data_IF_982618343232
#
_entry.id   IF_982618343232
#
_cell.length_a   1.000
_cell.length_b   1.000
_cell.length_c   1.000
_cell.angle_alpha   90.00
_cell.angle_beta   90.00
_cell.angle_gamma   90.00
#
_symmetry.space_group_name_H-M   'P 1'
#
loop_
_entity.id
_entity.type
_entity.pdbx_description
1 polymer ?
#
# COMPACT_ATOMS: atom_id res chain seq x y z
N UNK A 1 17.99 10.70 0.53
CA UNK A 1 17.75 9.97 -0.74
C UNK A 1 16.58 10.06 -1.63
N UNK A 2 16.54 10.72 -2.81
CA UNK A 2 15.29 10.80 -3.44
C UNK A 2 15.18 10.28 -4.32
N UNK A 3 14.24 9.82 -5.04
CA UNK A 3 13.50 9.33 -5.13
C UNK A 3 13.70 8.05 -6.20
N UNK A 4 14.14 6.57 -5.96
CA UNK A 4 14.36 5.59 -7.10
C UNK A 4 12.61 5.74 -7.47
N UNK A 5 12.83 5.69 -8.94
CA UNK A 5 11.50 4.84 -9.55
C UNK A 5 10.81 3.63 -8.88
N UNK A 6 9.72 3.97 -8.60
CA UNK A 6 8.76 2.42 -8.40
C UNK A 6 8.80 1.25 -9.47
N UNK A 7 9.11 0.13 -8.49
CA UNK A 7 9.41 -1.05 -9.42
C UNK A 7 7.75 -0.84 -10.54
N UNK A 8 7.74 -1.82 -11.47
CA UNK A 8 6.61 -1.97 -11.91
C UNK A 8 5.17 -2.76 -10.95
N UNK A 9 5.97 -4.01 -9.98
CA UNK A 9 5.04 -4.51 -9.22
C UNK A 9 4.53 -3.47 -8.26
N UNK A 10 4.88 -2.62 -8.07
CA UNK A 10 4.69 -1.42 -6.95
C UNK A 10 3.74 -0.77 -8.06
N UNK A 11 3.90 0.30 -8.98
CA UNK A 11 3.14 0.52 -9.94
C UNK A 11 1.70 -0.24 -9.89
N UNK A 12 1.60 -1.37 -10.80
CA UNK A 12 0.49 -1.54 -10.21
C UNK A 12 -0.31 -2.55 -9.47
N UNK A 13 0.34 -2.67 -8.17
CA UNK A 13 -0.49 -2.93 -6.99
C UNK A 13 -1.04 -1.57 -6.52
N UNK A 14 -0.22 -0.38 -6.75
CA UNK A 14 -0.59 1.15 -6.37
C UNK A 14 -2.01 1.18 -7.46
N UNK A 15 -1.81 0.84 -8.78
CA UNK A 15 -3.36 1.43 -9.27
C UNK A 15 -4.54 -0.08 -8.60
N UNK A 16 -3.98 -0.86 -8.79
CA UNK A 16 -5.06 -1.56 -8.29
C UNK A 16 -5.67 -1.09 -6.96
N UNK A 17 -5.08 -1.14 -5.89
CA UNK A 17 -5.13 -1.33 -4.36
C UNK A 17 -5.17 0.26 -3.63
N UNK A 18 -4.42 1.06 -4.50
CA UNK A 18 -4.38 2.82 -3.75
C UNK A 18 -5.58 3.85 -4.22
N UNK A 19 -5.86 4.36 -3.20
CA UNK A 19 -6.35 5.45 -3.12
C UNK A 19 -5.90 6.83 -3.54
N UNK A 20 -6.24 7.70 -4.64
CA UNK A 20 -5.59 8.67 -5.23
C UNK A 20 -6.65 9.63 -5.05
N UNK A 21 -7.83 9.89 -4.44
CA UNK A 21 -8.77 11.04 -3.95
C UNK A 21 -9.71 11.16 -4.96
N UNK A 22 -10.72 11.93 -5.26
CA UNK A 22 -11.92 12.36 -5.93
C UNK A 22 -12.51 10.52 -6.27
N UNK A 23 -12.19 9.30 -5.49
CA UNK A 23 -12.71 8.43 -5.61
C UNK A 23 -14.30 7.90 -5.94
N UNK A 24 -15.31 9.04 -4.87
CA UNK A 24 -16.02 8.71 -4.27
C UNK A 24 -17.32 8.64 -5.07
N UNK A 25 -17.13 8.90 -6.52
CA UNK A 25 -18.01 8.43 -7.46
C UNK A 25 -17.80 7.72 -8.54
N UNK A 26 -16.42 7.07 -8.41
CA UNK A 26 -15.81 6.35 -9.68
C UNK A 26 -16.75 4.74 -9.68
N UNK A 27 -16.56 4.38 -10.62
CA UNK A 27 -17.18 3.57 -11.16
C UNK A 27 -16.83 2.22 -10.58
N UNK A 28 -15.76 2.10 -10.18
CA UNK A 28 -15.40 1.35 -9.36
C UNK A 28 -14.23 0.99 -8.35
N UNK A 29 -14.40 0.87 -7.26
CA UNK A 29 -13.28 1.01 -6.25
C UNK A 29 -11.98 -0.36 -6.18
N UNK A 30 -11.02 0.70 -5.36
CA UNK A 30 -9.62 -0.66 -5.64
C UNK A 30 -9.59 -1.54 -5.06
N UNK A 31 -9.00 -2.57 -5.19
CA UNK A 31 -9.16 -4.17 -4.22
C UNK A 31 -9.06 -3.63 -3.15
N UNK A 32 -10.00 -4.41 -2.59
CA UNK A 32 -9.29 -4.88 -0.76
C UNK A 32 -8.21 -5.78 -0.39
N UNK A 33 -7.83 -5.81 0.53
CA UNK A 33 -6.48 -6.59 0.66
C UNK A 33 -7.22 -8.04 0.64
N UNK A 34 -8.49 -8.73 0.94
CA UNK A 34 -8.33 -10.25 0.35
C UNK A 34 -8.39 -10.49 -1.21
N UNK A 35 -9.08 -9.59 -1.85
CA UNK A 35 -9.44 -9.38 -3.70
C UNK A 35 -7.87 -9.29 -4.19
N UNK A 36 -6.92 -8.36 -3.86
CA UNK A 36 -5.90 -8.66 -4.18
C UNK A 36 -4.93 -9.63 -3.53
N UNK A 37 -5.31 -10.27 -2.46
CA UNK A 37 -4.53 -11.85 -2.43
C UNK A 37 -5.06 -12.92 -3.17
N UNK A 38 -6.22 -12.73 -3.66
CA UNK A 38 -6.30 -13.96 -4.53
C UNK A 38 -5.81 -13.73 -6.04
N UNK A 39 -6.04 -12.05 -6.41
CA UNK A 39 -5.53 -11.85 -7.94
C UNK A 39 -4.07 -11.98 -7.50
N UNK A 40 -3.39 -12.31 -6.89
CA UNK A 40 -1.78 -12.42 -6.37
C UNK A 40 -1.43 -13.54 -6.68
N UNK A 41 -2.67 -14.55 -5.50
CA UNK A 41 -2.36 -16.22 -5.74
C UNK A 41 -2.60 -16.73 -7.46
N UNK A 42 -3.48 -15.77 -7.88
CA UNK A 42 -3.84 -16.48 -9.36
C UNK A 42 -2.21 -15.93 -10.39
N UNK A 43 -2.15 -15.03 -10.20
CA UNK A 43 -0.55 -14.34 -10.91
C UNK A 43 0.60 -15.45 -11.12
N UNK A 44 0.70 -15.79 -9.39
CA UNK A 44 2.07 -16.48 -8.79
C UNK A 44 1.71 -18.11 -9.23
N UNK A 45 0.05 -18.47 -9.99
CA UNK A 45 0.26 -19.91 -9.72
C UNK A 45 0.37 -20.18 -11.56
N UNK A 46 0.43 -19.10 -11.82
CA UNK A 46 1.20 -18.60 -13.36
C UNK A 46 2.16 -18.14 -13.69
N UNK A 47 3.01 -18.21 -13.17
CA UNK A 47 4.25 -17.66 -13.19
C UNK A 47 4.68 -16.21 -13.14
N UNK A 48 3.25 -15.29 -13.33
CA UNK A 48 3.01 -14.04 -13.31
C UNK A 48 3.49 -13.09 -12.39
N UNK A 49 3.85 -12.06 -12.28
CA UNK A 49 4.02 -10.87 -11.32
C UNK A 49 2.88 -9.72 -11.65
N UNK A 50 2.54 -8.41 -10.72
CA UNK A 50 1.98 -7.80 -10.47
C UNK A 50 2.06 -7.02 -11.95
N UNK A 51 3.56 -6.85 -12.39
CA UNK A 51 3.71 -6.09 -13.26
C UNK A 51 3.16 -6.01 -14.40
N UNK A 52 3.27 -7.47 -15.31
CA UNK A 52 2.75 -8.31 -16.12
C UNK A 52 1.14 -7.67 -16.62
N UNK A 53 0.42 -7.17 -15.69
CA UNK A 53 -0.95 -6.53 -15.95
C UNK A 53 -0.50 -5.33 -16.60
N UNK A 54 0.37 -4.48 -16.34
CA UNK A 54 0.20 -3.18 -17.03
C UNK A 54 0.88 -3.30 -18.62
N UNK A 55 1.17 -4.62 -19.34
CA UNK A 55 1.34 -4.86 -20.56
C UNK A 55 -0.32 -4.71 -21.29
N UNK A 56 0.16 -4.28 -22.40
CA UNK A 56 -1.38 -4.28 -23.45
C UNK A 56 -2.58 -5.01 -23.23
N UNK A 57 -1.85 -6.49 -23.24
CA UNK A 57 -2.57 -7.70 -22.76
C UNK A 57 -2.95 -7.85 -21.79
N UNK A 58 -2.07 -7.44 -20.56
CA UNK A 58 -2.17 -8.38 -19.01
C UNK A 58 -3.24 -7.96 -18.68
N UNK A 59 -4.28 -7.17 -18.71
CA UNK A 59 -6.03 -7.29 -17.90
C UNK A 59 -6.43 -8.37 -18.85
N UNK A 60 -6.58 -8.59 -19.94
CA UNK A 60 -7.25 -9.72 -20.98
C UNK A 60 -7.25 -10.93 -20.49
N UNK A 61 -6.29 -11.48 -20.02
CA UNK A 61 -6.05 -12.56 -19.87
C UNK A 61 -7.45 -13.09 -19.13
N UNK A 62 -8.60 -14.02 -19.21
CA UNK A 62 -9.79 -13.81 -18.81
C UNK A 62 -10.35 -15.21 -17.39
N UNK A 63 -9.21 -15.93 -17.39
CA UNK A 63 -9.16 -16.87 -16.52
C UNK A 63 -8.44 -16.58 -15.43
N UNK A 64 -7.41 -15.78 -15.62
CA UNK A 64 -6.53 -15.19 -14.50
C UNK A 64 -7.72 -14.51 -13.54
N UNK A 65 -8.55 -13.63 -14.57
CA UNK A 65 -9.74 -12.53 -13.12
C UNK A 65 -10.28 -13.25 -12.86
N UNK A 66 -11.48 -14.11 -13.97
CA UNK A 66 -12.37 -14.95 -13.29
C UNK A 66 -11.75 -16.27 -11.79
N UNK A 67 -10.62 -16.47 -11.77
CA UNK A 67 -10.21 -17.19 -10.68
C UNK A 67 -9.71 -16.39 -9.43
N UNK A 68 -9.37 -15.46 -9.54
CA UNK A 68 -9.29 -14.26 -8.94
C UNK A 68 -10.62 -13.80 -8.16
N UNK A 69 -11.78 -13.94 -9.04
CA UNK A 69 -13.36 -13.30 -8.51
C UNK A 69 -13.39 -11.51 -8.79
N UNK A 70 -12.91 -11.46 -10.13
CA UNK A 70 -12.55 -9.67 -10.03
C UNK A 70 -12.94 -9.54 -11.77
N UNK A 71 -13.36 -8.70 -11.72
CA UNK A 71 -14.24 -7.83 -12.76
C UNK A 71 -13.10 -7.98 -13.87
N UNK A 72 -12.96 -7.93 -15.32
CA UNK A 72 -11.68 -7.52 -16.34
C UNK A 72 -12.00 -6.11 -16.43
N UNK A 73 -13.25 -5.18 -16.07
CA UNK A 73 -13.63 -3.99 -16.91
C UNK A 73 -12.94 -3.16 -14.94
N UNK A 74 -13.32 -3.39 -14.06
CA UNK A 74 -12.23 -3.35 -12.63
C UNK A 74 -11.14 -3.10 -13.18
N UNK A 75 -10.29 -4.48 -13.20
CA UNK A 75 -9.04 -4.06 -13.56
C UNK A 75 -8.66 -3.18 -14.54
N UNK A 76 -8.95 -3.38 -15.66
CA UNK A 76 -8.59 -2.18 -16.60
C UNK A 76 -8.98 -0.49 -16.20
N UNK A 77 -10.06 -0.93 -15.60
CA UNK A 77 -10.60 0.94 -14.90
C UNK A 77 -8.82 1.32 -14.15
N UNK A 78 -9.16 0.29 -13.02
CA UNK A 78 -7.61 0.40 -11.95
C UNK A 78 -6.90 0.75 -12.79
N UNK A 79 -6.03 0.25 -13.50
CA UNK A 79 -4.76 0.48 -13.93
C UNK A 79 -4.87 1.12 -15.36
N UNK A 80 -6.17 2.15 -15.44
CA UNK A 80 -6.02 3.24 -16.38
C UNK A 80 -5.85 4.50 -15.29
N UNK A 81 -5.39 4.50 -14.33
CA UNK A 81 -5.60 5.52 -13.29
C UNK A 81 -4.38 6.08 -12.86
N UNK A 82 -3.19 5.98 -13.88
CA UNK A 82 -1.72 6.20 -14.02
C UNK A 82 -1.70 8.07 -13.56
N UNK A 83 -2.64 8.98 -14.40
CA UNK A 83 -1.83 10.30 -14.19
C UNK A 83 -2.60 10.50 -12.56
N UNK A 84 -3.98 10.05 -12.55
CA UNK A 84 -4.12 10.33 -10.58
C UNK A 84 -3.40 9.63 -8.99
N UNK A 85 -2.75 8.69 -9.88
CA UNK A 85 -1.76 8.05 -9.35
C UNK A 85 -0.21 8.79 -8.81
N UNK A 86 -0.02 9.29 -10.11
CA UNK A 86 1.50 10.25 -10.39
C UNK A 86 1.15 11.55 -9.70
N UNK A 87 0.20 12.20 -9.53
CA UNK A 87 -0.52 13.16 -9.02
C UNK A 87 -0.10 13.24 -7.21
N UNK A 88 -1.00 12.12 -6.76
CA UNK A 88 -0.85 11.47 -5.53
C UNK A 88 0.27 11.28 -5.28
N UNK A 89 1.26 10.30 -5.79
CA UNK A 89 2.74 10.20 -5.37
C UNK A 89 3.16 12.10 -5.32
N UNK A 90 3.34 12.32 -6.40
CA UNK A 90 4.02 14.15 -6.44
C UNK A 90 4.09 14.53 -5.10
N UNK A 91 2.39 14.50 -4.50
CA UNK A 91 1.88 15.37 -3.03
C UNK A 91 2.30 14.93 -2.27
N UNK A 92 2.45 12.90 -1.95
CA UNK A 92 2.86 12.44 -0.78
C UNK A 92 4.19 12.69 -0.34
N UNK A 93 5.17 13.03 -1.89
CA UNK A 93 6.51 13.05 -1.73
C UNK A 93 6.82 14.26 -1.10
N UNK A 94 6.24 15.29 -1.65
CA UNK A 94 6.31 16.60 -1.54
C UNK A 94 6.38 16.71 0.45
N UNK A 95 5.49 15.98 0.89
CA UNK A 95 5.13 15.58 2.32
C UNK A 95 5.98 14.80 3.21
N UNK A 96 7.49 14.30 2.53
CA UNK A 96 8.19 13.27 3.10
C UNK A 96 7.44 12.26 3.31
N UNK A 97 6.26 11.66 2.44
CA UNK A 97 5.95 10.30 2.53
C UNK A 97 6.61 9.46 1.72
N UNK A 98 6.31 8.28 1.74
CA UNK A 98 6.70 7.14 0.79
C UNK A 98 5.93 6.03 1.06
N UNK A 99 5.56 5.38 -0.14
CA UNK A 99 4.54 4.19 -0.47
C UNK A 99 5.57 2.93 -0.53
N UNK A 100 5.46 1.79 0.17
CA UNK A 100 5.80 0.06 0.32
C UNK A 100 5.08 -0.36 -0.77
N UNK A 101 4.81 -1.20 -1.72
CA UNK A 101 3.77 -2.92 -1.87
C UNK A 101 4.47 -4.01 -1.33
N UNK A 102 3.44 -4.55 -1.07
CA UNK A 102 4.16 -6.52 -0.49
C UNK A 102 4.60 -6.83 -1.51
N UNK A 103 5.53 -6.42 -3.23
CA UNK A 103 6.62 -6.66 -3.98
C UNK A 103 7.92 -6.28 -3.16
N UNK A 104 7.87 -5.28 -2.63
CA UNK A 104 8.89 -4.22 -2.55
C UNK A 104 9.69 -5.42 -1.19
N UNK A 105 11.39 -5.58 -1.94
CA UNK A 105 12.32 -5.63 -0.19
C UNK A 105 12.02 -5.03 0.90
N UNK A 106 12.23 -3.62 0.60
CA UNK A 106 11.72 -3.27 2.15
C UNK A 106 10.57 -2.80 2.75
N UNK A 107 9.40 -3.88 2.30
CA UNK A 107 8.31 -4.03 2.86
C UNK A 107 7.85 -5.13 4.11
N UNK A 108 7.75 -4.66 5.26
CA UNK A 108 8.50 -5.70 6.56
C UNK A 108 8.18 -7.04 6.45
N UNK A 109 9.41 -8.14 6.44
CA UNK A 109 8.77 -9.35 6.27
C UNK A 109 8.43 -9.89 7.31
N UNK A 110 7.89 -9.39 8.54
CA UNK A 110 7.20 -9.98 9.77
C UNK A 110 5.56 -9.64 9.20
N UNK A 111 5.00 -8.53 8.49
CA UNK A 111 3.89 -8.77 8.34
C UNK A 111 3.42 -9.59 6.87
N UNK A 112 4.04 -9.76 6.36
CA UNK A 112 4.40 -11.08 5.05
C UNK A 112 4.01 -12.32 5.79
N UNK A 113 5.15 -12.82 6.45
CA UNK A 113 4.71 -13.56 7.60
C UNK A 113 3.66 -13.67 7.96
N UNK A 114 3.09 -13.04 9.06
CA UNK A 114 2.05 -13.44 10.20
C UNK A 114 0.81 -13.01 9.66
N UNK A 115 0.43 -11.81 9.12
CA UNK A 115 -0.60 -11.76 8.09
C UNK A 115 -0.94 -12.74 7.14
N UNK A 116 0.31 -12.85 6.30
CA UNK A 116 -0.11 -13.91 4.78
C UNK A 116 -1.26 -13.40 3.96
N UNK A 117 -1.92 -13.47 3.86
CA UNK A 117 -3.34 -12.95 3.15
C UNK A 117 -3.46 -11.88 3.57
N UNK A 118 -3.79 -11.57 4.71
CA UNK A 118 -4.63 -10.22 5.28
C UNK A 118 -3.36 -9.22 5.30
N UNK A 119 -2.11 -9.67 5.12
CA UNK A 119 -1.21 -8.33 5.36
C UNK A 119 -1.67 -7.39 3.72
N UNK A 120 -1.70 -6.15 4.22
CA UNK A 120 -1.99 -5.20 3.43
C UNK A 120 -1.24 -4.98 2.13
N UNK A 121 -1.87 -4.63 0.65
CA UNK A 121 -1.04 -4.63 -0.61
C UNK A 121 0.03 -3.43 -0.33
N UNK A 122 -0.22 -2.50 0.31
CA UNK A 122 0.22 -1.09 0.23
C UNK A 122 0.34 -0.57 1.44
N UNK A 123 1.77 -0.21 2.07
CA UNK A 123 1.72 0.37 3.52
C UNK A 123 2.76 1.52 3.08
N UNK A 124 1.64 2.84 3.87
CA UNK A 124 2.19 3.97 3.50
C UNK A 124 2.93 4.64 4.75
N UNK A 125 4.41 5.73 4.57
CA UNK A 125 4.88 5.91 5.90
C UNK A 125 5.47 7.40 6.05
N UNK A 126 6.46 7.79 7.00
CA UNK A 126 6.72 9.32 7.54
C UNK A 126 7.82 8.92 7.93
N UNK A 127 9.03 9.36 7.66
CA UNK A 127 10.54 9.34 8.59
C UNK A 127 11.20 8.19 8.01
N UNK A 128 12.17 7.63 8.68
CA UNK A 128 13.30 6.48 8.15
C UNK A 128 12.28 5.37 8.07
N UNK A 129 12.61 4.48 7.23
CA UNK A 129 12.19 3.20 6.81
C UNK A 129 12.83 1.97 7.22
N UNK A 130 14.03 2.25 7.65
CA UNK A 130 14.77 1.31 7.92
C UNK A 130 14.34 1.01 9.73
N UNK A 131 13.55 2.10 10.47
CA UNK A 131 12.58 1.78 11.34
C UNK A 131 11.89 0.64 11.64
N UNK A 132 11.46 0.22 10.41
CA UNK A 132 10.28 -0.90 10.14
C UNK A 132 10.94 -2.15 10.36
N UNK A 133 12.36 -2.45 9.90
CA UNK A 133 12.99 -3.58 10.43
C UNK A 133 13.64 -3.96 11.80
N UNK A 134 13.55 -3.31 12.72
CA UNK A 134 13.88 -3.25 13.45
C UNK A 134 12.85 -3.19 14.49
N UNK A 135 12.46 -4.05 15.05
CA UNK A 135 11.25 -4.30 15.98
C UNK A 135 11.53 -4.33 17.48
N UNK A 136 10.93 -2.92 17.29
CA UNK A 136 11.10 -2.26 19.23
C UNK A 136 11.48 -0.76 19.39
N UNK A 137 11.63 -0.06 17.57
CA UNK A 137 11.75 1.52 17.94
C UNK A 137 10.35 1.91 17.09
N UNK A 138 10.01 3.29 17.56
CA UNK A 138 8.86 4.03 17.29
C UNK A 138 7.95 3.96 15.98
N UNK A 139 7.65 2.60 15.84
CA UNK A 139 6.82 2.88 14.84
C UNK A 139 4.56 2.70 15.46
N UNK A 140 4.61 4.33 14.73
CA UNK A 140 3.14 4.66 15.23
C UNK A 140 2.16 3.81 13.88
N UNK A 141 1.45 2.74 13.84
CA UNK A 141 0.43 2.54 12.73
C UNK A 141 -0.83 3.48 13.11
N UNK A 142 -1.12 4.11 12.30
CA UNK A 142 -2.52 5.28 12.02
C UNK A 142 -3.60 4.56 11.66
N UNK A 143 -4.70 5.05 11.93
CA UNK A 143 -6.20 4.37 11.85
C UNK A 143 -6.63 6.05 11.06
N UNK A 144 -6.05 7.15 11.09
CA UNK A 144 -6.33 8.36 10.45
C UNK A 144 -5.41 8.73 9.85
N UNK A 145 -5.81 10.22 9.67
CA UNK A 145 -5.09 10.67 8.09
C UNK A 145 -3.04 11.35 8.34
N UNK A 146 -2.55 10.27 7.56
CA UNK A 146 -0.99 10.07 7.82
C UNK A 146 -0.73 11.20 7.09
N UNK A 147 -1.03 12.13 6.04
CA UNK A 147 -0.47 12.95 5.58
C UNK A 147 -0.68 13.91 6.58
N UNK A 148 -1.39 14.33 7.19
CA UNK A 148 -1.63 15.19 7.91
C UNK A 148 -0.72 15.17 8.78
N UNK A 149 -0.80 13.66 9.97
CA UNK A 149 0.12 13.47 11.11
C UNK A 149 1.59 13.50 10.53
N UNK A 150 1.90 13.02 9.25
CA UNK A 150 3.19 13.46 8.96
C UNK A 150 3.80 15.28 8.89
N UNK A 151 3.32 16.24 8.43
CA UNK A 151 3.56 17.43 8.24
C UNK A 151 3.10 18.32 10.01
N UNK A 152 2.49 17.57 10.99
CA UNK A 152 1.92 17.91 12.43
C UNK A 152 3.46 18.27 13.39
N UNK A 153 2.87 19.49 13.73
CA UNK A 153 3.99 19.78 15.33
C UNK A 153 4.25 18.51 16.01
N UNK A 154 3.27 18.01 16.43
CA UNK A 154 3.47 16.81 17.19
C UNK A 154 4.58 15.78 16.78
N UNK A 155 4.51 15.17 15.43
CA UNK A 155 5.56 14.27 15.00
C UNK A 155 6.62 14.64 14.41
N UNK A 156 6.75 15.89 13.49
CA UNK A 156 7.93 16.46 13.63
C UNK A 156 9.33 16.50 13.57
N UNK A 157 9.31 16.53 15.29
CA UNK A 157 10.97 16.63 15.64
C UNK A 157 11.20 15.34 15.85
N UNK A 158 10.59 14.31 16.35
CA UNK A 158 10.44 13.00 15.95
C UNK A 158 10.88 12.32 14.72
N UNK A 159 10.01 12.89 13.72
CA UNK A 159 10.57 12.42 12.38
C UNK A 159 11.84 13.00 11.85
N UNK A 160 11.97 14.20 11.98
CA UNK A 160 13.10 15.02 11.63
C UNK A 160 14.62 14.18 12.03
N UNK A 161 14.43 13.92 13.16
CA UNK A 161 15.59 13.40 14.27
C UNK A 161 15.84 11.84 14.00
N UNK A 162 15.07 11.33 12.91
CA UNK A 162 14.91 10.22 12.58
C UNK A 162 14.61 9.10 13.86
N UNK A 163 13.66 9.50 14.71
CA UNK A 163 13.83 8.76 15.99
C UNK A 163 12.23 7.79 15.94
N UNK A 164 11.27 8.36 14.88
CA UNK A 164 9.66 8.06 14.75
C UNK A 164 9.40 7.64 12.98
N UNK A 165 8.66 6.44 13.10
CA UNK A 165 8.15 6.21 11.84
C UNK A 165 6.19 6.58 11.96
N UNK A 166 6.05 7.16 11.19
CA UNK A 166 4.76 6.94 11.01
C UNK A 166 4.30 5.84 10.12
N UNK A 167 3.45 4.70 10.25
CA UNK A 167 3.34 3.81 8.95
C UNK A 167 1.74 3.57 8.81
N UNK A 168 0.81 3.51 7.87
CA UNK A 168 -0.82 3.35 7.57
C UNK A 168 -0.89 2.38 6.44
N UNK A 169 -1.56 1.08 6.66
CA UNK A 169 -2.05 0.33 5.31
C UNK A 169 -3.06 1.39 4.68
N UNK A 170 -3.65 2.34 5.29
CA UNK A 170 -4.52 2.84 4.49
C UNK A 170 -4.08 4.62 3.85
N UNK A 171 -4.38 4.83 2.58
CA UNK A 171 -4.15 5.72 1.96
C UNK A 171 -4.06 7.09 2.74
N UNK A 172 -2.84 7.72 2.05
CA UNK A 172 -2.40 8.95 3.17
C UNK A 172 -3.53 10.00 4.13
N UNK A 173 -4.16 10.34 2.80
CA UNK A 173 -5.57 11.29 3.40
C UNK A 173 -6.66 10.94 4.10
N UNK A 174 -6.98 9.08 3.75
CA UNK A 174 -7.79 8.51 4.37
C UNK A 174 -8.01 8.98 5.87
N UNK A 175 -9.38 9.70 6.41
CA UNK A 175 -9.80 9.63 7.79
C UNK A 175 -10.16 8.71 8.53
N UNK A 176 -10.52 8.91 9.40
CA UNK A 176 -10.02 7.53 10.53
C UNK A 176 -12.37 6.95 10.21
N UNK A 177 -11.86 5.43 10.08
CA UNK A 177 -13.44 5.39 9.48
C UNK A 177 -13.88 3.60 10.46
N UNK A 178 -14.64 3.52 10.33
CA UNK A 178 -14.85 1.91 11.02
C UNK A 178 -14.57 0.78 10.52
N UNK A 179 -13.69 0.27 11.44
CA UNK A 179 -12.94 -0.60 10.79
C UNK A 179 -11.43 -0.62 10.77
N UNK A 180 -10.95 0.69 10.42
CA UNK A 180 -9.64 0.96 10.74
C UNK A 180 -8.68 0.89 11.86
N UNK A 181 -8.99 1.27 13.01
CA UNK A 181 -8.55 0.43 13.87
C UNK A 181 -7.66 -0.97 14.21
N UNK A 182 -9.02 -2.19 13.69
CA UNK A 182 -8.75 -3.33 13.71
C UNK A 182 -7.67 -4.04 12.95
N UNK A 183 -7.46 -3.11 11.72
CA UNK A 183 -6.48 -3.52 10.61
C UNK A 183 -5.13 -2.96 11.48
N UNK A 184 -5.15 -1.99 11.60
CA UNK A 184 -4.49 -1.09 12.89
C UNK A 184 -3.53 -2.08 13.47
N UNK A 185 -4.35 -2.49 15.10
CA UNK A 185 -3.91 -3.54 15.66
C UNK A 185 -3.41 -4.29 15.02
N UNK A 186 -3.81 -5.95 14.06
CA UNK A 186 -2.93 -6.39 13.71
C UNK A 186 -1.72 -6.19 13.36
N UNK A 187 -1.68 -4.89 12.59
CA UNK A 187 -0.39 -4.61 11.85
C UNK A 187 0.77 -3.94 13.28
N UNK A 188 0.19 -3.73 14.11
CA UNK A 188 1.10 -3.20 15.17
C UNK A 188 1.43 -4.29 16.31
N UNK A 189 0.38 -5.38 16.48
CA UNK A 189 0.88 -6.77 16.95
C UNK A 189 1.92 -7.47 15.73
N UNK A 190 1.66 -7.97 14.56
CA UNK A 190 2.54 -8.09 13.29
C UNK A 190 4.10 -7.56 13.46
N UNK A 191 4.42 -6.43 14.03
CA UNK A 191 5.42 -5.68 14.26
C UNK A 191 5.87 -5.70 15.25
N UNK A 192 5.43 -5.86 16.36
CA UNK A 192 6.12 -5.53 17.61
C UNK A 192 6.18 -6.92 18.24
N UNK A 193 6.06 -7.96 17.89
CA UNK A 193 6.79 -9.37 18.03
C UNK A 193 7.66 -10.02 17.35
N UNK A 194 8.63 -10.11 18.45
CA UNK A 194 10.34 -10.57 17.88
C UNK A 194 10.44 -11.78 18.15
N UNK A 195 9.97 -12.52 16.50
CA UNK A 195 10.64 -13.71 16.19
C UNK A 195 11.56 -14.17 16.45
#
# INVERSE_FOLDING_TARGET
MSAEGLSGDTEAILLLCGRFGGERQAPFEPLSTPEYAALARALNQRGLRPADLLAADGPAAPGLLQEAGVAVERIVFLLGRGTAMALSLERWSRAGLWVLSRADAAYPAALKRRLKHDAPPLLYGAGRQALLDVGGRAVSVLAGDLLKASVGRLNRSGLQQGRLALVSPFAPELGVHAGNASVCDRCIDALVDPS
#
